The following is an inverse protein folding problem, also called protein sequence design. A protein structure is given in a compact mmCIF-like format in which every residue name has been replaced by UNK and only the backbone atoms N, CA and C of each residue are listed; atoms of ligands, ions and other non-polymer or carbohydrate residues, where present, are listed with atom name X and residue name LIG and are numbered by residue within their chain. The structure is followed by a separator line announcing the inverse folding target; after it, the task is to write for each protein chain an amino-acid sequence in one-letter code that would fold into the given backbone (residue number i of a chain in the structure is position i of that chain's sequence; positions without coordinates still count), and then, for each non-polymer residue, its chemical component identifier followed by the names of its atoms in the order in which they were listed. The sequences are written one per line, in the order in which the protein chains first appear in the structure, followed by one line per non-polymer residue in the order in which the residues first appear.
data_IF_137312781331
#
_entry.id   IF_137312781331
#
_cell.length_a   1.000
_cell.length_b   1.000
_cell.length_c   1.000
_cell.angle_alpha   90.00
_cell.angle_beta   90.00
_cell.angle_gamma   90.00
#
_symmetry.space_group_name_H-M   'P 1'
#
loop_
_entity.id
_entity.type
_entity.pdbx_description
1 polymer ?
#
# COMPACT_ATOMS: atom_id res chain seq x y z
N UNK A 1 24.09 -23.05 60.11
CA UNK A 1 24.18 -22.69 59.04
C UNK A 1 23.05 -22.46 57.85
N UNK A 2 22.05 -22.59 57.98
CA UNK A 2 20.91 -22.46 57.50
C UNK A 2 20.46 -20.71 57.52
N UNK A 3 20.89 -20.21 58.16
CA UNK A 3 20.91 -18.36 58.08
C UNK A 3 21.58 -17.96 57.20
N UNK A 4 23.06 -18.27 57.17
CA UNK A 4 24.03 -18.07 55.95
C UNK A 4 23.80 -18.46 54.76
N UNK A 5 22.63 -19.42 54.45
CA UNK A 5 22.43 -19.81 52.78
C UNK A 5 21.11 -18.97 52.87
N UNK A 6 20.34 -18.06 54.03
CA UNK A 6 19.36 -17.19 53.37
C UNK A 6 19.81 -15.75 53.06
N UNK A 7 20.82 -15.36 53.77
CA UNK A 7 21.51 -14.31 53.43
C UNK A 7 21.93 -14.32 51.92
N UNK A 8 23.10 -15.27 51.47
CA UNK A 8 23.48 -15.47 50.30
C UNK A 8 22.83 -15.35 49.08
N UNK A 9 21.75 -16.05 49.51
CA UNK A 9 20.39 -15.88 48.47
C UNK A 9 19.44 -14.98 48.58
N UNK A 10 19.41 -13.60 49.67
CA UNK A 10 18.67 -12.36 49.38
C UNK A 10 20.24 -11.50 48.64
N UNK A 11 21.38 -11.87 49.00
CA UNK A 11 22.64 -11.06 48.31
C UNK A 11 22.22 -11.29 46.89
N UNK A 12 22.30 -12.58 46.33
CA UNK A 12 22.35 -13.40 45.05
C UNK A 12 20.82 -12.65 44.35
N UNK A 13 19.68 -12.83 44.96
CA UNK A 13 18.64 -11.85 44.69
C UNK A 13 18.69 -10.55 44.32
N UNK A 14 19.06 -9.88 45.28
CA UNK A 14 19.67 -8.56 44.99
C UNK A 14 20.36 -7.93 43.51
N UNK A 15 21.36 -9.31 43.34
CA UNK A 15 22.48 -8.61 42.26
C UNK A 15 21.49 -9.39 40.93
N UNK A 16 20.83 -10.14 41.26
CA UNK A 16 19.61 -10.77 40.14
C UNK A 16 19.37 -9.47 39.35
N UNK A 17 18.40 -9.24 39.92
CA UNK A 17 17.54 -8.01 40.16
C UNK A 17 18.26 -6.79 39.57
N UNK A 18 19.01 -6.22 40.25
CA UNK A 18 19.89 -5.06 39.68
C UNK A 18 20.39 -5.49 38.03
N UNK A 19 21.21 -6.99 38.08
CA UNK A 19 21.08 -7.21 36.36
C UNK A 19 20.34 -6.93 35.58
N UNK A 20 18.98 -7.86 36.06
CA UNK A 20 17.69 -7.43 35.38
C UNK A 20 17.50 -6.59 34.79
N UNK A 21 17.52 -5.24 35.79
CA UNK A 21 16.37 -4.02 35.48
C UNK A 21 17.73 -3.39 34.35
N UNK A 22 19.15 -3.38 34.60
CA UNK A 22 19.84 -2.82 33.87
C UNK A 22 20.17 -3.13 32.01
N UNK A 23 19.51 -4.81 32.44
CA UNK A 23 19.41 -5.41 31.02
C UNK A 23 18.24 -4.65 30.31
N UNK A 24 16.83 -4.19 30.97
CA UNK A 24 15.45 -3.72 30.95
C UNK A 24 15.82 -2.57 29.83
N UNK A 25 16.97 -1.95 30.36
CA UNK A 25 16.85 -0.43 30.24
C UNK A 25 18.35 0.01 29.22
N UNK A 26 18.86 -0.84 28.78
CA UNK A 26 19.64 -1.32 27.67
C UNK A 26 19.07 -1.29 26.40
N UNK A 27 17.80 -2.53 26.39
CA UNK A 27 17.03 -3.03 25.51
C UNK A 27 16.38 -1.86 24.80
N UNK A 28 15.74 -1.16 25.59
CA UNK A 28 14.45 0.13 25.80
C UNK A 28 15.46 1.25 24.59
N UNK A 29 16.79 1.74 25.56
CA UNK A 29 17.50 2.36 24.65
C UNK A 29 18.06 2.48 23.15
N UNK A 30 18.53 1.14 22.90
CA UNK A 30 19.09 0.83 22.06
C UNK A 30 17.91 0.72 20.21
N UNK A 31 16.50 0.07 21.57
CA UNK A 31 15.09 -0.03 20.33
C UNK A 31 15.16 1.66 20.13
N UNK A 32 14.46 2.12 20.94
CA UNK A 32 14.66 3.68 21.10
C UNK A 32 15.21 4.36 19.78
N UNK A 33 16.26 4.53 19.70
CA UNK A 33 17.43 4.85 18.76
C UNK A 33 17.33 4.58 17.10
N UNK A 34 16.90 3.11 17.14
CA UNK A 34 16.44 2.70 16.19
C UNK A 34 14.95 3.15 15.61
N UNK A 35 13.84 3.30 16.45
CA UNK A 35 12.83 4.29 16.22
C UNK A 35 12.67 5.48 15.28
N UNK A 36 13.71 5.98 16.15
CA UNK A 36 13.79 7.60 16.25
C UNK A 36 14.70 7.91 14.20
N UNK A 37 15.61 6.72 14.24
CA UNK A 37 16.12 6.63 12.81
C UNK A 37 14.65 6.19 11.72
N UNK A 38 14.04 5.38 12.01
CA UNK A 38 13.00 4.80 11.05
C UNK A 38 12.24 6.06 10.97
N UNK A 39 11.52 6.31 12.22
CA UNK A 39 10.90 7.92 11.93
C UNK A 39 11.13 9.00 11.47
N UNK A 40 12.48 9.36 11.35
CA UNK A 40 13.21 10.59 10.62
C UNK A 40 13.15 9.97 8.83
N UNK A 41 13.09 8.83 8.56
CA UNK A 41 13.35 8.22 7.27
C UNK A 41 11.77 9.08 6.81
N UNK A 42 10.63 8.22 7.61
CA UNK A 42 9.49 7.95 7.48
C UNK A 42 8.86 9.76 6.78
N UNK A 43 9.62 10.69 8.12
CA UNK A 43 9.22 12.16 7.78
C UNK A 43 9.70 12.56 6.67
N UNK A 44 11.13 12.22 6.13
CA UNK A 44 11.53 12.32 4.86
C UNK A 44 10.99 12.08 3.35
N UNK A 45 10.69 10.60 3.32
CA UNK A 45 9.51 9.87 2.50
C UNK A 45 8.10 10.56 2.27
N UNK A 46 7.33 10.92 3.28
CA UNK A 46 6.37 12.07 3.39
C UNK A 46 6.39 13.06 2.88
N UNK A 47 7.64 14.07 3.08
CA UNK A 47 7.87 15.13 2.34
C UNK A 47 7.83 15.05 1.34
N UNK A 48 8.79 14.37 0.31
CA UNK A 48 8.59 14.04 -1.00
C UNK A 48 7.11 13.99 -1.67
N UNK A 49 6.54 12.68 -0.95
CA UNK A 49 5.09 12.36 -1.33
C UNK A 49 4.34 14.04 -1.82
N UNK A 50 4.39 14.95 -0.67
CA UNK A 50 3.65 16.10 -0.46
C UNK A 50 4.41 17.27 -1.36
N UNK A 51 5.08 16.87 -2.03
CA UNK A 51 6.03 18.35 -2.89
C UNK A 51 5.64 17.58 -3.85
N UNK A 52 5.56 15.74 -4.28
CA UNK A 52 4.98 15.28 -5.47
C UNK A 52 3.17 15.78 -5.86
N UNK A 53 2.65 15.73 -4.50
CA UNK A 53 1.17 16.04 -4.34
C UNK A 53 1.17 17.39 -4.68
N UNK A 54 1.91 18.41 -4.61
CA UNK A 54 1.60 19.81 -5.04
C UNK A 54 1.69 19.94 -6.55
N UNK A 55 3.12 19.31 -6.81
CA UNK A 55 2.62 18.79 -8.45
C UNK A 55 2.24 18.81 -9.16
N UNK A 56 1.62 17.76 -8.76
CA UNK A 56 0.56 17.05 -9.65
C UNK A 56 -0.62 18.06 -9.39
N UNK A 57 -1.06 18.32 -7.97
CA UNK A 57 -1.78 19.79 -8.11
C UNK A 57 -2.16 20.88 -8.76
N UNK A 58 -0.62 21.20 -9.30
CA UNK A 58 -0.32 22.25 -10.29
C UNK A 58 -0.35 21.51 -11.90
N UNK A 59 -0.31 20.08 -12.05
CA UNK A 59 -0.48 19.85 -13.27
C UNK A 59 -2.19 19.62 -14.00
N UNK A 60 -2.46 19.06 -12.75
CA UNK A 60 -4.30 18.75 -12.57
C UNK A 60 -4.80 19.74 -12.55
N UNK A 61 -4.73 21.17 -12.81
CA UNK A 61 -5.66 22.08 -12.39
C UNK A 61 -6.80 22.37 -13.96
N UNK A 62 -7.96 22.49 -13.12
CA UNK A 62 -9.35 21.60 -13.91
C UNK A 62 -9.63 22.88 -14.96
N UNK A 63 -8.97 24.24 -14.95
CA UNK A 63 -9.03 25.09 -15.41
C UNK A 63 -7.80 25.00 -16.92
N UNK A 64 -6.77 24.10 -16.63
CA UNK A 64 -5.99 23.82 -17.54
C UNK A 64 -6.19 23.14 -18.83
N UNK A 65 -6.99 22.03 -18.15
CA UNK A 65 -7.26 20.94 -18.75
C UNK A 65 -8.63 21.41 -19.96
N UNK A 66 -9.31 22.26 -18.73
CA UNK A 66 -10.57 22.87 -19.94
C UNK A 66 -10.25 23.64 -20.99
N UNK A 67 -9.31 24.67 -20.82
CA UNK A 67 -8.89 25.80 -21.75
C UNK A 67 -8.24 24.62 -23.09
N UNK A 68 -7.46 23.62 -22.58
CA UNK A 68 -7.29 22.63 -23.69
C UNK A 68 -8.15 21.95 -24.52
N UNK A 69 -9.09 21.33 -23.72
CA UNK A 69 -10.21 21.06 -24.45
C UNK A 69 -10.42 21.81 -25.33
N UNK A 70 -11.08 22.89 -24.87
CA UNK A 70 -12.02 23.80 -25.66
C UNK A 70 -11.00 24.18 -26.94
N UNK A 71 -9.82 24.23 -26.89
CA UNK A 71 -8.92 25.05 -28.12
C UNK A 71 -8.14 24.11 -28.78
N UNK A 72 -8.27 22.90 -28.45
CA UNK A 72 -7.57 22.12 -29.36
C UNK A 72 -8.65 20.95 -29.93
N UNK A 73 -9.54 20.29 -29.08
CA UNK A 73 -10.60 19.31 -29.37
C UNK A 73 -11.33 20.09 -29.72
N UNK A 74 -12.13 21.07 -29.62
CA UNK A 74 -13.57 21.39 -29.96
C UNK A 74 -14.16 21.08 -29.45
N UNK A 75 -14.25 20.50 -28.06
CA UNK A 75 -15.41 19.69 -27.20
C UNK A 75 -16.52 20.84 -26.30
N UNK A 76 -17.51 20.59 -26.79
CA UNK A 76 -18.67 20.88 -25.79
C UNK A 76 -18.69 20.68 -23.94
N UNK A 77 -18.80 21.75 -23.53
CA UNK A 77 -18.95 21.42 -21.82
C UNK A 77 -19.62 20.07 -21.77
N UNK A 78 -19.08 19.13 -20.57
CA UNK A 78 -19.85 18.55 -20.26
C UNK A 78 -21.39 18.69 -19.91
N UNK A 79 -21.85 18.42 -19.82
CA UNK A 79 -23.61 18.54 -19.76
C UNK A 79 -23.73 17.49 -19.22
N UNK A 80 -25.03 17.83 -17.92
CA UNK A 80 -25.52 17.03 -16.75
C UNK A 80 -26.22 15.57 -17.28
N UNK A 81 -26.98 16.09 -18.41
CA UNK A 81 -27.86 14.98 -19.20
C UNK A 81 -27.05 14.06 -20.16
N UNK A 82 -25.49 14.19 -20.19
CA UNK A 82 -24.64 13.26 -20.67
C UNK A 82 -24.12 12.06 -20.08
N UNK A 83 -24.67 12.38 -18.55
CA UNK A 83 -24.24 11.45 -17.28
C UNK A 83 -25.44 10.27 -17.46
N UNK A 84 -25.20 9.29 -18.00
CA UNK A 84 -26.25 8.37 -18.04
C UNK A 84 -26.18 7.61 -16.35
N UNK A 85 -27.48 7.95 -15.73
CA UNK A 85 -27.87 7.23 -14.72
C UNK A 85 -27.43 5.76 -14.30
N UNK A 86 -26.93 4.93 -13.79
CA UNK A 86 -26.10 3.14 -13.68
C UNK A 86 -28.04 2.96 -14.29
N UNK A 87 -29.10 2.76 -13.93
CA UNK A 87 -29.95 2.44 -14.29
C UNK A 87 -30.76 2.25 -16.35
N UNK A 88 -29.69 3.24 -16.38
CA UNK A 88 -29.80 3.77 -18.22
C UNK A 88 -28.64 2.62 -19.08
N UNK A 89 -27.75 2.26 -18.39
CA UNK A 89 -26.50 1.91 -18.97
C UNK A 89 -27.58 0.69 -19.87
N UNK A 90 -26.99 0.46 -20.85
CA UNK A 90 -27.06 -1.15 -21.50
C UNK A 90 -26.61 -2.42 -20.96
N UNK A 91 -27.29 -2.84 -20.45
CA UNK A 91 -27.09 -4.74 -19.74
C UNK A 91 -25.50 -4.28 -20.08
N UNK A 92 -24.35 -5.00 -19.63
CA UNK A 92 -23.14 -5.12 -19.83
C UNK A 92 -22.86 -6.13 -21.06
N UNK A 93 -22.40 -5.42 -22.13
CA UNK A 93 -22.02 -5.98 -23.24
C UNK A 93 -21.15 -7.34 -22.81
N UNK A 94 -21.04 -8.15 -23.20
CA UNK A 94 -20.42 -9.67 -22.95
C UNK A 94 -18.89 -9.11 -23.55
N UNK A 95 -18.20 -9.12 -22.34
CA UNK A 95 -16.75 -8.85 -22.76
C UNK A 95 -16.04 -9.41 -23.85
N UNK A 96 -16.39 -9.03 -25.05
CA UNK A 96 -15.99 -9.99 -26.63
C UNK A 96 -14.03 -9.88 -26.31
N UNK A 97 -13.67 -10.51 -26.21
CA UNK A 97 -12.01 -10.53 -26.02
C UNK A 97 -11.81 -10.41 -27.40
N UNK A 98 -12.00 -9.33 -28.00
CA UNK A 98 -11.34 -9.21 -29.66
C UNK A 98 -9.61 -9.58 -29.58
N UNK A 99 -8.52 -9.09 -29.02
CA UNK A 99 -7.50 -9.37 -28.95
C UNK A 99 -7.15 -11.21 -28.71
N UNK A 100 -8.03 -12.03 -27.59
CA UNK A 100 -8.16 -13.20 -27.97
C UNK A 100 -8.33 -13.80 -29.31
N UNK A 101 -9.53 -13.61 -29.89
CA UNK A 101 -10.04 -13.83 -30.96
C UNK A 101 -8.84 -13.87 -31.97
N UNK A 102 -8.52 -12.48 -32.12
CA UNK A 102 -7.38 -12.15 -32.84
C UNK A 102 -5.84 -13.01 -33.15
N UNK A 103 -5.94 -13.53 -31.73
CA UNK A 103 -4.45 -14.43 -31.59
C UNK A 103 -5.29 -15.64 -31.70
N UNK A 104 -6.28 -16.50 -31.81
CA UNK A 104 -6.61 -17.53 -31.78
C UNK A 104 -6.81 -17.54 -34.16
N UNK A 105 -7.18 -16.14 -34.46
CA UNK A 105 -7.56 -15.92 -36.12
C UNK A 105 -5.85 -16.41 -36.47
N UNK A 106 -5.08 -15.89 -35.67
CA UNK A 106 -3.38 -15.80 -36.39
C UNK A 106 -2.50 -17.33 -35.78
N UNK A 107 -3.39 -17.98 -35.74
CA UNK A 107 -2.84 -19.19 -35.25
C UNK A 107 -1.92 -19.57 -34.23
N UNK A 108 -1.98 -18.76 -32.91
CA UNK A 108 -1.24 -18.29 -32.09
C UNK A 108 -1.34 -19.54 -30.81
N UNK A 109 -2.80 -19.68 -30.96
CA UNK A 109 -3.22 -20.08 -29.42
C UNK A 109 -2.65 -22.59 -29.69
N UNK A 110 -2.18 -22.69 -30.54
CA UNK A 110 -1.76 -23.80 -30.66
C UNK A 110 -1.12 -24.64 -30.15
N UNK A 111 -0.09 -24.36 -29.47
CA UNK A 111 0.96 -24.62 -28.70
C UNK A 111 1.44 -24.46 -27.27
N UNK A 112 0.17 -23.68 -26.50
CA UNK A 112 0.60 -22.91 -25.17
C UNK A 112 -0.46 -23.48 -24.42
N UNK A 113 -0.40 -24.86 -24.26
CA UNK A 113 -0.96 -24.92 -22.67
C UNK A 113 -0.61 -24.40 -21.63
N UNK A 114 -1.42 -23.54 -21.59
CA UNK A 114 -1.35 -22.96 -19.83
C UNK A 114 -1.44 -23.34 -19.21
N UNK A 115 -0.37 -24.13 -17.89
CA UNK A 115 -1.25 -24.66 -16.62
C UNK A 115 -2.10 -24.28 -16.10
N UNK A 116 -3.57 -24.96 -15.82
CA UNK A 116 -4.40 -24.42 -14.96
C UNK A 116 -3.93 -23.96 -14.21
N UNK A 117 -3.72 -22.71 -13.53
CA UNK A 117 -3.63 -21.76 -12.77
C UNK A 117 -4.81 -22.71 -11.81
N UNK A 118 -4.73 -23.43 -10.54
CA UNK A 118 -5.33 -23.63 -9.69
C UNK A 118 -5.51 -22.29 -8.96
N UNK A 119 -7.26 -22.33 -8.80
CA UNK A 119 -7.58 -21.20 -8.11
C UNK A 119 -7.42 -21.38 -6.46
N UNK A 120 -6.52 -21.53 -6.16
CA UNK A 120 -6.29 -21.13 -4.29
C UNK A 120 -5.76 -19.90 -4.42
N UNK A 121 -6.77 -18.48 -3.81
CA UNK A 121 -6.53 -17.98 -3.52
C UNK A 121 -7.67 -16.96 -2.96
N UNK A 122 -8.46 -17.24 -1.97
CA UNK A 122 -9.04 -16.56 -1.12
C UNK A 122 -8.63 -15.53 -0.98
N UNK A 123 -9.94 -14.62 -1.72
CA UNK A 123 -9.52 -13.04 -1.14
C UNK A 123 -10.24 -12.88 0.35
N UNK A 124 -9.25 -12.16 0.86
CA UNK A 124 -9.81 -12.15 2.68
C UNK A 124 -10.94 -10.99 2.40
N UNK A 125 -12.26 -11.36 2.84
CA UNK A 125 -13.29 -9.94 3.05
C UNK A 125 -12.52 -9.08 4.09
N UNK A 126 -12.26 -7.51 2.96
CA UNK A 126 -12.16 -6.63 4.31
C UNK A 126 -13.70 -6.45 5.38
N UNK A 127 -13.45 -6.01 6.60
CA UNK A 127 -14.20 -5.57 7.49
C UNK A 127 -13.67 -4.51 7.56
#
# INVERSE_FOLDING_TARGET
MFLRLMHAAAIAALIGSAGYVYGVKYRTIYAAEQLVKTRHLIGKEKDAINLLRAEHARLSRPDRIQDLADSKLGMQPLALWQIAAVEDLPGAQPKVDSIGRTLETLGLNKDNETPAVVAGGATPAAR
#
